data_IF_520912801663
#
_entry.id   IF_520912801663
#
_cell.length_a   1.000
_cell.length_b   1.000
_cell.length_c   1.000
_cell.angle_alpha   90.00
_cell.angle_beta   90.00
_cell.angle_gamma   90.00
#
_symmetry.space_group_name_H-M   'P 1'
#
loop_
_entity.id
_entity.type
_entity.pdbx_description
1 polymer ?
#
# COMPACT_ATOMS: atom_id res chain seq x y z
N UNK A 1 5.16 -22.75 -78.47
CA UNK A 1 5.85 -21.27 -78.56
C UNK A 1 6.04 -21.30 -76.98
N UNK A 2 7.05 -21.30 -76.27
CA UNK A 2 7.16 -21.55 -75.16
C UNK A 2 6.29 -21.26 -73.30
N UNK A 3 6.22 -22.39 -73.12
CA UNK A 3 5.93 -22.43 -71.53
C UNK A 3 7.58 -22.07 -71.03
N UNK A 4 7.31 -21.01 -70.45
CA UNK A 4 8.34 -20.31 -69.44
C UNK A 4 8.05 -21.09 -67.92
N UNK A 5 8.64 -22.12 -67.39
CA UNK A 5 8.85 -23.01 -66.39
C UNK A 5 9.42 -21.93 -65.61
N UNK A 6 8.94 -20.97 -64.42
CA UNK A 6 9.38 -20.50 -63.52
C UNK A 6 10.36 -21.54 -62.42
N UNK A 7 11.69 -21.01 -61.90
CA UNK A 7 12.17 -21.66 -61.17
C UNK A 7 11.68 -21.74 -59.31
N UNK A 8 11.79 -23.11 -59.08
CA UNK A 8 11.87 -23.30 -57.76
C UNK A 8 11.99 -22.63 -56.41
N UNK A 9 11.39 -22.12 -55.31
CA UNK A 9 11.43 -21.32 -54.38
C UNK A 9 12.89 -22.03 -53.73
N UNK A 10 14.20 -21.05 -54.13
CA UNK A 10 14.76 -21.21 -53.55
C UNK A 10 14.82 -21.13 -52.16
N UNK A 11 15.36 -22.39 -51.02
CA UNK A 11 15.20 -22.49 -49.54
C UNK A 11 15.74 -21.36 -48.75
N UNK A 12 14.77 -20.25 -48.23
CA UNK A 12 15.29 -19.35 -47.40
C UNK A 12 15.54 -19.68 -45.58
N UNK A 13 16.80 -20.38 -45.72
CA UNK A 13 17.53 -21.12 -44.36
C UNK A 13 16.48 -19.98 -42.93
N UNK A 14 15.34 -20.63 -42.67
CA UNK A 14 15.14 -20.12 -41.45
C UNK A 14 16.07 -20.40 -40.49
N UNK A 15 16.17 -18.92 -39.44
CA UNK A 15 17.24 -19.28 -38.12
C UNK A 15 17.07 -19.71 -37.48
N UNK A 16 18.08 -21.32 -37.21
CA UNK A 16 17.61 -22.02 -36.04
C UNK A 16 17.60 -21.84 -34.38
N UNK A 17 16.71 -21.93 -33.47
CA UNK A 17 17.22 -22.17 -32.55
C UNK A 17 18.15 -22.05 -31.65
N UNK A 18 18.75 -20.78 -30.90
CA UNK A 18 20.47 -20.78 -30.38
C UNK A 18 20.80 -21.82 -29.30
N UNK A 19 19.23 -22.72 -28.99
CA UNK A 19 19.57 -23.10 -27.69
C UNK A 19 19.38 -25.00 -27.96
N UNK A 20 18.68 -25.22 -28.61
CA UNK A 20 18.60 -26.77 -29.40
C UNK A 20 19.10 -26.31 -30.70
N UNK A 21 19.28 -25.93 -31.29
CA UNK A 21 20.04 -26.04 -32.46
C UNK A 21 19.07 -27.34 -33.65
N UNK A 22 18.04 -27.59 -33.42
CA UNK A 22 17.22 -28.94 -34.29
C UNK A 22 15.85 -28.44 -34.92
N UNK A 23 15.25 -26.64 -34.19
CA UNK A 23 14.18 -26.40 -34.63
C UNK A 23 14.74 -24.94 -34.75
N UNK A 24 13.67 -24.56 -36.38
CA UNK A 24 13.65 -22.81 -36.52
C UNK A 24 13.24 -22.33 -35.20
N UNK A 25 13.75 -20.91 -34.97
CA UNK A 25 13.37 -20.33 -34.28
C UNK A 25 11.98 -19.67 -34.07
N UNK A 26 10.99 -19.51 -32.98
CA UNK A 26 9.90 -18.90 -33.19
C UNK A 26 10.01 -17.58 -32.46
N UNK A 27 10.90 -17.70 -31.23
CA UNK A 27 10.95 -16.76 -30.45
C UNK A 27 12.33 -15.88 -30.20
N UNK A 28 12.38 -14.29 -30.08
CA UNK A 28 13.64 -13.60 -29.87
C UNK A 28 13.41 -12.91 -28.37
N UNK A 29 14.64 -13.17 -27.76
CA UNK A 29 14.82 -12.70 -26.00
C UNK A 29 15.15 -11.01 -26.74
N UNK A 30 14.53 -10.19 -25.82
CA UNK A 30 14.28 -8.89 -25.74
C UNK A 30 15.60 -8.15 -25.07
N UNK A 31 16.11 -9.07 -24.53
CA UNK A 31 17.33 -8.59 -23.55
C UNK A 31 18.79 -8.52 -24.49
N UNK A 32 19.37 -10.31 -24.87
CA UNK A 32 20.01 -10.96 -25.65
C UNK A 32 20.28 -10.91 -26.78
N UNK A 33 18.96 -10.66 -27.53
CA UNK A 33 18.82 -11.18 -28.66
C UNK A 33 18.58 -13.04 -29.30
N UNK A 34 18.86 -13.41 -28.31
CA UNK A 34 18.77 -14.94 -27.99
C UNK A 34 17.53 -15.75 -29.00
N UNK A 35 17.66 -16.03 -30.19
CA UNK A 35 16.55 -17.16 -30.95
C UNK A 35 16.41 -18.76 -30.05
N UNK A 36 15.17 -18.95 -29.87
CA UNK A 36 14.29 -19.93 -28.88
C UNK A 36 13.36 -20.07 -30.03
N UNK A 37 12.99 -21.96 -29.79
CA UNK A 37 11.95 -22.32 -30.90
C UNK A 37 10.79 -22.43 -29.52
N UNK A 38 10.79 -22.48 -28.51
CA UNK A 38 10.06 -23.14 -27.27
C UNK A 38 10.22 -22.50 -25.57
N UNK A 39 9.20 -22.82 -25.36
CA UNK A 39 9.31 -21.99 -23.61
C UNK A 39 10.57 -22.86 -23.33
N UNK A 40 10.71 -24.29 -23.50
CA UNK A 40 12.16 -25.05 -22.53
C UNK A 40 13.28 -24.23 -22.87
N UNK A 41 13.79 -23.63 -24.30
CA UNK A 41 14.39 -23.02 -24.89
C UNK A 41 14.60 -21.81 -24.44
N UNK A 42 13.27 -21.29 -24.06
CA UNK A 42 13.57 -19.97 -23.27
C UNK A 42 14.39 -20.04 -22.27
N UNK A 43 13.46 -21.03 -21.08
CA UNK A 43 13.70 -21.02 -19.69
C UNK A 43 15.21 -21.12 -19.86
N UNK A 44 15.97 -22.51 -20.57
CA UNK A 44 17.19 -22.82 -20.73
C UNK A 44 18.48 -21.57 -20.87
N UNK A 45 18.25 -20.65 -21.68
CA UNK A 45 19.17 -19.66 -22.36
C UNK A 45 18.72 -19.40 -20.64
N UNK A 46 17.75 -18.29 -20.48
CA UNK A 46 17.82 -17.54 -18.92
C UNK A 46 18.35 -17.96 -17.85
N UNK A 47 18.98 -19.24 -17.84
CA UNK A 47 19.23 -19.83 -16.88
C UNK A 47 20.83 -20.37 -17.01
N UNK A 48 20.93 -20.69 -18.27
CA UNK A 48 22.22 -20.59 -18.57
C UNK A 48 23.34 -19.04 -18.98
N UNK A 49 22.51 -18.40 -19.03
CA UNK A 49 23.18 -16.49 -19.18
C UNK A 49 23.00 -16.00 -18.28
N UNK A 50 22.20 -16.24 -16.69
CA UNK A 50 21.55 -15.56 -15.98
C UNK A 50 20.80 -14.16 -16.53
N UNK A 51 20.12 -14.44 -17.79
CA UNK A 51 19.12 -13.08 -18.92
C UNK A 51 18.06 -13.34 -18.07
N UNK A 52 17.50 -12.02 -17.18
CA UNK A 52 16.23 -11.77 -16.91
C UNK A 52 15.61 -11.70 -18.39
N UNK A 53 15.38 -11.22 -19.22
CA UNK A 53 14.77 -11.64 -20.27
C UNK A 53 13.74 -9.99 -20.23
N UNK A 54 14.40 -9.52 -20.04
CA UNK A 54 13.89 -7.82 -19.96
C UNK A 54 14.81 -6.69 -20.61
N UNK A 55 14.11 -5.91 -21.95
CA UNK A 55 15.30 -5.29 -22.43
C UNK A 55 15.26 -4.22 -21.29
N UNK A 56 16.96 -3.57 -21.45
CA UNK A 56 17.55 -2.13 -20.74
C UNK A 56 16.47 -0.81 -21.65
N UNK A 57 15.82 -0.45 -20.78
CA UNK A 57 14.70 0.29 -21.30
C UNK A 57 15.19 1.95 -21.07
N UNK A 58 16.35 1.74 -20.00
CA UNK A 58 17.37 3.24 -19.73
C UNK A 58 18.59 3.64 -20.24
N UNK A 59 18.75 2.75 -21.06
CA UNK A 59 20.32 2.54 -21.75
C UNK A 59 20.18 4.04 -22.09
N UNK A 60 21.89 4.78 -22.11
CA UNK A 60 21.42 6.29 -23.22
C UNK A 60 21.74 5.77 -24.33
N UNK A 61 21.33 6.40 -24.95
CA UNK A 61 21.21 6.62 -26.66
C UNK A 61 21.74 8.24 -27.15
N UNK A 62 22.72 7.91 -27.91
CA UNK A 62 22.78 9.19 -28.30
C UNK A 62 21.66 9.70 -29.83
N UNK A 63 21.53 11.38 -29.42
CA UNK A 63 20.89 12.03 -30.08
C UNK A 63 20.38 11.22 -31.58
N UNK A 64 21.73 11.04 -32.21
CA UNK A 64 22.06 10.27 -33.56
C UNK A 64 21.21 9.83 -33.79
N UNK A 65 20.67 8.32 -33.04
CA UNK A 65 20.19 6.79 -32.88
C UNK A 65 19.39 7.05 -31.71
N UNK A 66 18.16 8.37 -31.68
CA UNK A 66 17.03 8.45 -31.19
C UNK A 66 15.95 7.68 -31.91
N UNK A 67 15.41 6.86 -32.37
CA UNK A 67 14.18 6.70 -33.44
C UNK A 67 12.62 6.45 -32.69
N UNK A 68 11.90 6.87 -33.69
CA UNK A 68 10.48 6.39 -33.05
C UNK A 68 10.19 5.31 -32.49
N UNK A 69 11.11 4.45 -32.42
CA UNK A 69 10.85 3.04 -31.66
C UNK A 69 11.40 3.34 -29.96
N UNK A 70 12.48 4.06 -29.92
CA UNK A 70 12.93 4.72 -28.39
C UNK A 70 11.94 5.61 -27.88
N UNK A 71 11.49 6.33 -28.59
CA UNK A 71 10.03 7.19 -27.98
C UNK A 71 8.89 6.51 -28.00
N UNK A 72 8.40 5.94 -28.53
CA UNK A 72 7.28 5.01 -28.13
C UNK A 72 7.96 3.74 -26.29
N UNK A 73 9.28 3.69 -26.68
CA UNK A 73 9.65 2.46 -25.64
C UNK A 73 9.70 3.42 -24.12
N UNK A 74 10.33 4.90 -24.34
CA UNK A 74 10.46 5.45 -23.05
C UNK A 74 8.98 6.05 -22.91
N UNK A 75 7.54 5.89 -23.91
CA UNK A 75 6.72 6.49 -23.27
C UNK A 75 5.83 5.46 -22.63
N UNK A 76 5.80 3.94 -22.79
CA UNK A 76 5.34 3.16 -22.50
C UNK A 76 6.01 2.78 -20.93
N UNK A 77 7.24 3.30 -20.61
CA UNK A 77 7.92 2.75 -19.49
C UNK A 77 6.81 4.14 -18.40
N UNK A 78 7.22 4.78 -18.79
CA UNK A 78 6.36 6.32 -18.02
C UNK A 78 5.24 5.70 -17.73
N UNK A 79 4.21 5.59 -18.54
CA UNK A 79 2.73 4.88 -18.32
C UNK A 79 2.68 3.57 -17.38
N UNK A 80 3.64 2.74 -17.43
CA UNK A 80 3.87 1.63 -16.69
C UNK A 80 4.11 2.12 -14.97
N UNK A 81 5.33 3.21 -15.13
CA UNK A 81 5.45 3.86 -13.77
C UNK A 81 4.29 4.48 -13.12
N UNK A 82 3.45 5.31 -13.63
CA UNK A 82 2.50 5.85 -13.30
C UNK A 82 1.17 4.64 -13.47
N UNK A 83 0.88 3.20 -13.71
CA UNK A 83 0.27 2.14 -13.07
C UNK A 83 0.69 2.02 -11.79
N UNK A 84 2.08 1.36 -12.01
CA UNK A 84 2.45 1.16 -10.93
C UNK A 84 2.33 1.54 -9.50
N UNK A 85 2.21 3.34 -9.76
CA UNK A 85 2.23 4.03 -9.16
C UNK A 85 0.55 4.46 -8.41
N UNK A 86 -0.17 4.33 -9.11
CA UNK A 86 -1.83 4.09 -8.75
C UNK A 86 -2.13 2.78 -8.34
N UNK A 87 -1.67 1.93 -8.42
CA UNK A 87 -2.04 0.42 -8.05
C UNK A 87 -1.39 0.80 -6.56
N UNK A 88 -0.06 0.62 -6.03
CA UNK A 88 0.19 1.04 -5.21
C UNK A 88 -0.39 2.37 -4.22
N UNK A 89 -1.33 3.30 -4.41
CA UNK A 89 -2.00 4.34 -4.07
C UNK A 89 -3.01 3.68 -3.36
N UNK A 90 -3.78 2.88 -4.58
CA UNK A 90 -5.04 2.06 -4.45
C UNK A 90 -5.17 1.21 -2.95
N UNK A 91 -3.65 0.35 -2.87
CA UNK A 91 -3.90 -0.46 -2.15
C UNK A 91 -3.46 0.10 -0.86
N UNK A 92 -2.83 1.01 -0.80
CA UNK A 92 -2.51 2.15 0.66
C UNK A 92 -4.22 2.40 1.12
N UNK A 93 -4.75 3.05 -0.09
CA UNK A 93 -6.29 3.56 0.56
C UNK A 93 -7.23 2.24 1.23
N UNK A 94 -6.91 1.04 0.44
CA UNK A 94 -7.28 0.18 0.95
C UNK A 94 -7.22 -0.63 2.01
N UNK A 95 -5.41 -0.40 2.75
CA UNK A 95 -5.48 -0.53 3.76
C UNK A 95 -5.41 0.16 5.31
N UNK A 96 -5.57 1.48 4.49
CA UNK A 96 -6.04 2.72 5.52
C UNK A 96 -7.01 2.28 6.47
N UNK A 97 -8.37 2.00 5.32
CA UNK A 97 -10.01 1.77 6.02
C UNK A 97 -9.76 0.40 6.91
N UNK A 98 -8.67 -0.42 7.09
CA UNK A 98 -8.79 -1.40 7.77
C UNK A 98 -8.08 -1.22 9.61
N UNK A 99 -7.02 -0.46 9.13
CA UNK A 99 -6.59 -0.32 10.43
C UNK A 99 -6.78 1.42 11.47
N UNK A 100 -8.14 1.61 11.36
CA UNK A 100 -8.03 2.76 12.73
C UNK A 100 -8.97 2.37 13.72
N UNK A 101 -8.21 2.15 14.74
CA UNK A 101 -9.01 1.82 15.91
C UNK A 101 -9.99 2.80 16.70
N UNK A 102 -11.06 1.85 16.65
CA UNK A 102 -12.51 2.48 17.33
C UNK A 102 -12.16 2.65 19.26
N UNK A 103 -12.00 3.70 19.57
CA UNK A 103 -11.89 3.75 21.37
C UNK A 103 -13.10 3.97 21.71
N UNK A 104 -13.22 3.16 22.79
CA UNK A 104 -13.97 3.74 24.27
C UNK A 104 -13.38 4.29 24.84
N UNK A 105 -13.98 5.87 25.69
CA UNK A 105 -13.62 6.60 26.31
C UNK A 105 -14.17 6.45 27.42
N UNK A 106 -13.69 6.26 28.90
CA UNK A 106 -14.49 6.73 30.32
C UNK A 106 -14.03 7.71 30.64
N UNK A 107 -14.68 8.94 30.99
CA UNK A 107 -14.78 10.19 31.29
C UNK A 107 -14.75 10.12 32.81
N UNK A 108 -13.89 10.42 33.87
CA UNK A 108 -13.85 10.35 35.32
C UNK A 108 -13.76 12.42 36.04
N UNK A 109 -14.40 12.47 36.79
CA UNK A 109 -14.37 13.72 36.88
C UNK A 109 -13.61 13.76 38.31
N UNK A 110 -12.47 14.52 39.00
CA UNK A 110 -12.21 14.03 40.43
C UNK A 110 -12.62 13.73 41.58
N UNK A 111 -13.87 15.04 41.51
CA UNK A 111 -14.58 15.35 42.93
C UNK A 111 -15.55 14.98 42.53
N UNK A 112 -16.32 14.07 41.96
CA UNK A 112 -17.47 13.58 41.51
C UNK A 112 -17.72 12.28 41.14
N UNK A 113 -19.02 11.67 41.54
CA UNK A 113 -19.06 10.62 40.84
C UNK A 113 -20.17 10.46 39.99
N UNK A 114 -19.34 11.20 38.83
CA UNK A 114 -20.16 11.26 37.34
C UNK A 114 -19.05 10.81 36.63
N UNK A 115 -19.28 9.87 35.45
CA UNK A 115 -19.09 8.80 34.56
C UNK A 115 -19.04 9.05 33.47
N UNK A 116 -18.62 10.05 33.00
CA UNK A 116 -18.86 9.89 30.98
C UNK A 116 -18.57 8.73 30.05
N UNK A 117 -19.36 8.06 28.91
CA UNK A 117 -18.71 7.31 28.14
C UNK A 117 -19.35 7.91 27.01
N UNK A 118 -18.14 7.60 25.67
CA UNK A 118 -18.11 7.91 24.71
C UNK A 118 -17.33 6.93 23.56
N UNK A 119 -18.29 6.39 22.83
CA UNK A 119 -17.93 4.64 21.98
C UNK A 119 -17.57 5.22 20.40
N UNK A 120 -16.98 4.73 19.69
CA UNK A 120 -16.65 4.28 18.54
C UNK A 120 -15.69 5.60 18.05
N UNK A 121 -14.68 5.88 19.02
CA UNK A 121 -13.97 7.03 18.45
C UNK A 121 -13.04 6.91 18.49
N UNK A 122 -12.63 7.30 16.75
CA UNK A 122 -11.66 7.47 16.02
C UNK A 122 -9.82 8.26 16.46
N UNK A 123 -9.04 6.77 15.86
CA UNK A 123 -7.77 7.04 16.79
C UNK A 123 -6.90 8.52 16.66
N UNK A 124 -7.79 9.38 15.61
CA UNK A 124 -6.77 10.39 15.20
C UNK A 124 -8.02 11.67 15.66
N UNK A 125 -8.69 11.12 16.45
CA UNK A 125 -9.74 12.04 16.91
C UNK A 125 -9.45 13.13 18.22
N UNK A 126 -9.53 14.35 17.99
CA UNK A 126 -9.00 15.22 18.99
C UNK A 126 -9.94 15.17 20.48
N UNK A 127 -9.18 14.60 21.82
CA UNK A 127 -10.07 14.50 22.95
C UNK A 127 -9.97 15.56 23.64
N UNK A 128 -9.93 16.93 22.75
CA UNK A 128 -10.23 17.96 23.96
C UNK A 128 -11.39 18.73 23.14
N UNK A 129 -11.59 18.52 21.96
CA UNK A 129 -12.90 18.47 21.23
C UNK A 129 -14.16 17.90 22.04
N UNK A 130 -13.73 16.24 22.02
CA UNK A 130 -14.79 15.51 22.74
C UNK A 130 -15.11 16.00 23.90
N UNK A 131 -13.96 16.16 25.44
CA UNK A 131 -14.44 16.86 26.35
C UNK A 131 -15.34 17.83 26.36
N UNK A 132 -15.34 18.84 25.48
CA UNK A 132 -15.50 20.06 25.77
C UNK A 132 -16.83 20.21 25.14
N UNK A 133 -17.70 19.27 24.28
CA UNK A 133 -19.12 19.06 24.22
C UNK A 133 -19.69 18.71 25.38
N UNK A 134 -19.18 17.74 26.09
CA UNK A 134 -19.23 17.45 27.45
C UNK A 134 -19.53 18.61 29.05
N UNK A 135 -18.87 19.51 28.58
CA UNK A 135 -18.34 20.41 29.51
C UNK A 135 -19.23 21.69 29.02
N UNK A 136 -19.89 21.74 27.85
CA UNK A 136 -20.60 22.82 28.05
C UNK A 136 -21.94 22.90 29.10
N UNK A 137 -22.06 24.01 29.72
CA UNK A 137 -23.27 24.44 30.42
C UNK A 137 -24.65 24.80 29.57
N UNK A 138 -24.81 23.46 30.53
CA UNK A 138 -26.43 22.92 30.18
C UNK A 138 -27.11 22.48 31.77
N UNK A 139 -28.60 22.05 31.86
CA UNK A 139 -29.32 22.06 32.74
C UNK A 139 -29.01 20.59 33.65
N UNK A 140 -28.38 19.37 32.54
CA UNK A 140 -28.04 18.32 33.63
C UNK A 140 -26.53 18.36 34.20
N UNK A 141 -25.78 19.57 33.43
CA UNK A 141 -23.91 19.55 34.28
C UNK A 141 -23.61 20.14 35.34
N UNK A 142 -24.80 19.87 36.00
CA UNK A 142 -24.13 20.71 38.26
C UNK A 142 -23.53 20.49 38.82
N UNK A 143 -23.31 18.66 39.05
CA UNK A 143 -22.12 18.20 39.51
C UNK A 143 -20.84 18.39 38.34
N UNK A 144 -20.93 19.07 37.41
CA UNK A 144 -19.87 19.00 36.58
C UNK A 144 -19.62 20.58 36.34
N UNK A 145 -20.08 21.67 37.27
CA UNK A 145 -20.11 22.73 37.20
C UNK A 145 -18.86 23.63 37.95
N UNK A 146 -18.07 23.03 38.47
CA UNK A 146 -16.44 23.09 39.30
C UNK A 146 -15.78 23.32 37.49
N UNK A 147 -15.91 22.39 36.71
CA UNK A 147 -15.03 21.66 35.83
C UNK A 147 -15.79 22.63 34.11
N UNK A 148 -17.28 22.66 34.53
CA UNK A 148 -17.34 23.95 32.76
C UNK A 148 -17.02 25.66 33.18
N UNK A 149 -16.42 25.97 34.68
CA UNK A 149 -16.48 27.28 34.67
C UNK A 149 -14.61 27.28 34.47
N UNK A 150 -14.06 26.17 34.32
CA UNK A 150 -12.55 26.48 34.52
C UNK A 150 -12.21 26.72 32.36
N UNK A 151 -11.34 27.04 32.33
CA UNK A 151 -11.03 26.94 30.85
C UNK A 151 -10.25 25.28 30.93
N UNK A 152 -10.68 24.81 29.55
CA UNK A 152 -9.87 23.52 29.05
C UNK A 152 -8.82 23.01 29.24
N UNK A 153 -7.58 24.32 29.15
CA UNK A 153 -6.23 24.27 29.40
C UNK A 153 -5.96 24.02 30.80
N UNK A 154 -6.75 24.47 31.73
CA UNK A 154 -6.28 24.48 33.16
C UNK A 154 -6.48 22.80 33.45
N UNK A 155 -7.64 22.39 33.21
CA UNK A 155 -7.75 20.67 33.14
C UNK A 155 -6.31 20.01 32.91
N UNK A 156 -6.48 18.69 33.93
CA UNK A 156 -5.13 18.00 33.81
C UNK A 156 -5.62 16.81 33.49
N UNK A 157 -5.08 15.93 32.20
CA UNK A 157 -5.58 14.76 32.02
C UNK A 157 -4.87 13.89 32.31
N UNK A 158 -5.39 12.46 32.30
CA UNK A 158 -4.57 11.78 33.40
C UNK A 158 -5.44 10.11 32.33
N UNK A 159 -4.26 9.62 31.80
CA UNK A 159 -5.13 8.26 30.99
C UNK A 159 -4.35 6.79 31.85
N UNK A 160 -5.11 6.12 32.55
CA UNK A 160 -4.93 5.36 33.19
C UNK A 160 -4.29 3.82 32.03
N UNK A 161 -3.11 3.41 32.56
CA UNK A 161 -2.61 2.53 31.51
C UNK A 161 -2.24 1.27 32.82
N UNK A 162 -3.03 -0.10 32.22
CA UNK A 162 -3.20 -1.59 32.68
C UNK A 162 -2.12 -1.85 32.30
N UNK A 163 -1.49 -3.08 32.89
CA UNK A 163 -0.37 -3.75 32.44
C UNK A 163 -0.96 -4.78 31.36
N UNK A 164 -0.13 -4.75 30.00
CA UNK A 164 -0.97 -5.87 29.03
C UNK A 164 -0.55 -7.43 29.59
N UNK A 165 -1.98 -7.96 30.84
CA UNK A 165 -1.51 -9.26 30.94
C UNK A 165 -1.63 -9.92 29.62
N UNK A 166 -1.16 -11.18 29.85
CA UNK A 166 -0.68 -12.32 28.47
C UNK A 166 -1.86 -13.06 28.29
N UNK A 167 -2.73 -12.43 27.72
CA UNK A 167 -3.77 -13.62 27.69
C UNK A 167 -3.72 -14.76 26.95
N UNK A 168 -3.57 -15.94 27.76
CA UNK A 168 -3.24 -17.12 27.07
C UNK A 168 -4.73 -17.23 25.44
N UNK A 169 -3.87 -17.74 24.33
CA UNK A 169 -4.85 -17.63 23.64
C UNK A 169 -6.29 -18.33 23.37
N UNK A 170 -7.47 -16.58 23.62
CA UNK A 170 -8.61 -17.48 23.25
C UNK A 170 -8.87 -17.25 21.98
N UNK A 171 -9.09 -18.34 21.17
CA UNK A 171 -9.88 -18.86 20.03
C UNK A 171 -11.41 -17.67 19.80
N UNK A 172 -11.54 -16.85 19.42
CA UNK A 172 -13.31 -15.83 19.00
C UNK A 172 -12.82 -14.40 18.37
N UNK A 173 -12.78 -14.40 17.59
CA UNK A 173 -12.79 -13.40 16.86
C UNK A 173 -13.27 -12.14 16.99
N UNK A 174 -13.33 -11.39 18.17
CA UNK A 174 -13.49 -9.86 18.52
C UNK A 174 -12.39 -9.27 18.89
N UNK A 175 -12.45 -8.66 17.67
CA UNK A 175 -10.67 -7.17 18.17
C UNK A 175 -10.95 -6.76 19.60
N UNK A 176 -10.01 -6.61 20.23
CA UNK A 176 -9.66 -5.99 21.42
C UNK A 176 -10.69 -5.02 21.25
N UNK A 177 -10.91 -4.42 21.73
CA UNK A 177 -11.70 -2.74 22.38
C UNK A 177 -10.77 -2.70 23.60
N UNK A 178 -9.48 -1.84 23.13
CA UNK A 178 -8.72 -1.01 23.80
C UNK A 178 -9.49 -0.52 24.49
N UNK A 179 -10.05 -0.48 25.83
CA UNK A 179 -10.79 0.73 26.46
C UNK A 179 -9.02 1.36 26.94
N UNK A 180 -9.55 3.14 27.06
CA UNK A 180 -8.86 4.28 27.58
C UNK A 180 -9.98 4.33 28.97
N UNK A 181 -9.10 4.85 29.78
CA UNK A 181 -9.78 5.53 31.57
C UNK A 181 -9.00 6.64 31.29
N UNK A 182 -10.10 7.66 31.13
CA UNK A 182 -9.55 9.20 31.17
C UNK A 182 -10.18 9.98 32.84
N UNK A 183 -9.37 9.96 33.13
CA UNK A 183 -9.36 10.85 34.71
C UNK A 183 -8.81 12.30 34.60
N UNK A 184 -10.02 13.43 34.60
CA UNK A 184 -10.03 14.71 34.80
C UNK A 184 -9.86 15.46 36.14
N UNK A 185 -8.92 16.34 36.58
CA UNK A 185 -8.46 17.07 37.68
C UNK A 185 -8.51 18.42 37.69
N UNK A 186 -8.56 19.16 38.16
CA UNK A 186 -8.90 20.94 37.87
C UNK A 186 -8.02 20.73 39.19
N UNK A 187 -6.82 22.19 38.22
CA UNK A 187 -5.73 22.07 39.03
C UNK A 187 -5.89 22.83 40.63
N UNK A 188 -5.49 21.75 40.94
CA UNK A 188 -5.44 22.69 42.53
C UNK A 188 -3.88 23.32 42.87
N UNK A 189 -4.06 24.52 42.79
CA UNK A 189 -2.29 25.52 43.30
C UNK A 189 -3.07 25.25 44.65
#
# INVERSE_FOLDING_TARGET
MENQEDPAPTTRDQPLCDECKANPSKYKCPRCSIRSCSLPCVKAHKQRTACTGKRNQTHFVPLSQFDDNLLLSDYNLLEEVKRVAESAERMRSKLYWKKTIEWTIEWRFHSTDVVLHDHGLNENLNLCSIIENHLKPGPWNHQLRQFCEEQLDCLKFFIRKYPKVSFLSFTGGIAPIEKAEILLYTAVL
#
